data_IF_293985450858
#
_entry.id   IF_293985450858
#
_cell.length_a   1.000
_cell.length_b   1.000
_cell.length_c   1.000
_cell.angle_alpha   90.00
_cell.angle_beta   90.00
_cell.angle_gamma   90.00
#
_symmetry.space_group_name_H-M   'P 1'
#
loop_
_entity.id
_entity.type
_entity.pdbx_description
1 polymer ?
#
# COMPACT_ATOMS: atom_id res chain seq x y z
N UNK A 1 -16.60 -10.41 14.89
CA UNK A 1 -17.12 -9.83 13.58
C UNK A 1 -16.83 -8.59 13.33
N UNK A 2 -15.80 -8.68 11.77
CA UNK A 2 -15.02 -7.12 11.27
C UNK A 2 -15.14 -7.07 9.84
N UNK A 3 -15.21 -6.55 9.11
CA UNK A 3 -15.10 -6.11 7.97
C UNK A 3 -14.18 -6.27 7.56
N UNK A 4 -14.28 -6.76 6.28
CA UNK A 4 -12.50 -7.15 5.81
C UNK A 4 -12.55 -6.13 4.09
N UNK A 5 -11.43 -6.30 3.27
CA UNK A 5 -11.05 -5.71 1.93
C UNK A 5 -10.29 -6.94 1.18
N UNK A 6 -10.16 -6.61 0.26
CA UNK A 6 -9.48 -7.47 -0.67
C UNK A 6 -8.65 -6.41 -0.91
N UNK A 7 -7.73 -6.35 -1.41
CA UNK A 7 -6.83 -5.58 -2.28
C UNK A 7 -5.72 -6.29 -3.08
N UNK A 8 -6.01 -5.89 -4.59
CA UNK A 8 -4.72 -6.12 -5.67
C UNK A 8 -3.54 -5.40 -5.29
N UNK A 9 -2.54 -6.48 -5.28
CA UNK A 9 -1.37 -6.61 -4.95
C UNK A 9 -1.14 -7.68 -4.38
N UNK A 10 0.16 -8.65 -4.21
CA UNK A 10 0.55 -9.61 -3.57
C UNK A 10 1.89 -10.32 -3.17
N UNK A 11 2.29 -10.94 -3.00
CA UNK A 11 3.54 -11.66 -2.78
C UNK A 11 4.18 -11.55 -4.28
N UNK A 12 3.96 -12.13 -5.41
CA UNK A 12 4.06 -11.81 -6.84
C UNK A 12 4.30 -10.49 -7.35
N UNK A 13 3.65 -9.50 -7.04
CA UNK A 13 4.08 -8.01 -7.24
C UNK A 13 5.11 -7.03 -6.11
N UNK A 14 5.98 -8.24 -5.37
CA UNK A 14 6.79 -7.97 -4.51
C UNK A 14 6.52 -7.30 -3.06
N UNK A 15 4.47 -7.69 -2.79
CA UNK A 15 4.54 -7.10 -1.24
C UNK A 15 4.59 -8.43 -0.81
N UNK A 16 5.61 -8.74 0.16
CA UNK A 16 5.83 -9.76 0.66
C UNK A 16 4.96 -10.55 2.13
N UNK A 17 5.10 -11.82 2.73
CA UNK A 17 4.43 -12.36 3.84
C UNK A 17 4.85 -11.20 4.90
N UNK A 18 5.65 -10.77 4.94
CA UNK A 18 6.53 -10.37 6.33
C UNK A 18 5.59 -8.72 6.54
N UNK A 19 4.97 -8.57 5.73
CA UNK A 19 3.57 -7.47 5.90
C UNK A 19 2.51 -8.08 6.46
N UNK A 20 2.37 -9.34 6.82
CA UNK A 20 1.51 -9.62 7.63
C UNK A 20 1.49 -8.91 9.59
N UNK A 21 0.65 -8.20 9.75
CA UNK A 21 0.57 -7.46 11.02
C UNK A 21 1.02 -6.24 11.18
N UNK A 22 1.30 -5.52 9.76
CA UNK A 22 1.48 -4.08 9.67
C UNK A 22 0.26 -3.30 8.80
N UNK A 23 0.57 -2.34 8.29
CA UNK A 23 -0.67 -1.59 8.26
C UNK A 23 -1.04 -0.69 7.14
N UNK A 24 -1.93 -0.87 6.16
CA UNK A 24 -2.19 0.33 5.40
C UNK A 24 -2.97 1.13 5.36
N UNK A 25 -3.08 2.52 4.89
CA UNK A 25 -3.79 3.85 4.97
C UNK A 25 -4.65 3.40 3.75
N UNK A 26 -6.52 3.94 4.72
CA UNK A 26 -7.42 4.12 3.40
C UNK A 26 -8.03 4.94 4.14
N UNK A 27 -8.65 6.38 3.84
CA UNK A 27 -9.34 7.51 4.03
C UNK A 27 -8.68 8.25 4.95
N UNK A 28 -7.85 8.57 5.30
CA UNK A 28 -7.37 8.85 7.06
C UNK A 28 -7.06 7.53 8.00
N UNK A 29 -7.49 6.48 7.66
CA UNK A 29 -7.52 5.90 8.47
C UNK A 29 -6.57 4.82 8.28
N UNK A 30 -6.25 3.74 9.11
CA UNK A 30 -5.27 2.21 9.75
C UNK A 30 -5.94 1.07 9.48
N UNK A 31 -5.25 0.50 8.60
CA UNK A 31 -6.18 -0.98 8.50
C UNK A 31 -5.55 -1.84 8.71
N UNK A 32 -5.26 -3.17 9.29
CA UNK A 32 -4.03 -3.57 9.50
C UNK A 32 -4.24 -5.20 8.08
N UNK A 33 -3.09 -5.36 7.71
CA UNK A 33 -2.80 -6.65 6.74
C UNK A 33 -3.06 -7.79 7.89
N UNK A 34 -3.60 -8.71 7.67
CA UNK A 34 -4.27 -9.70 8.19
C UNK A 34 -3.49 -11.15 6.81
N UNK A 35 -3.59 -11.21 5.76
CA UNK A 35 -3.20 -12.02 4.94
C UNK A 35 -2.20 -11.03 3.85
N UNK A 36 -1.76 -11.98 3.28
CA UNK A 36 -0.69 -11.47 1.74
C UNK A 36 -0.24 -12.96 1.09
N UNK A 37 -1.40 -13.03 -0.13
CA UNK A 37 -1.14 -14.05 -1.34
C UNK A 37 -0.71 -14.02 -2.25
N UNK A 38 -0.85 -14.62 -3.47
CA UNK A 38 0.29 -14.04 -4.93
C UNK A 38 -0.45 -13.21 -5.40
N UNK A 39 -1.69 -12.78 -5.55
CA UNK A 39 -2.14 -11.63 -5.97
C UNK A 39 -2.91 -10.41 -5.36
N UNK A 40 -2.96 -10.87 -4.10
CA UNK A 40 -3.98 -10.04 -2.97
C UNK A 40 -3.44 -9.76 -1.70
N UNK A 41 -3.95 -8.79 -1.05
CA UNK A 41 -3.68 -8.73 0.14
C UNK A 41 -5.44 -8.33 0.70
N UNK A 42 -5.28 -8.90 2.06
CA UNK A 42 -6.48 -9.18 3.12
C UNK A 42 -6.42 -8.05 4.01
N UNK A 43 -7.02 -6.72 4.31
CA UNK A 43 -7.06 -6.13 5.33
C UNK A 43 -8.39 -6.36 6.32
N UNK A 44 -7.89 -5.90 7.71
CA UNK A 44 -9.61 -5.70 8.40
C UNK A 44 -9.27 -4.59 8.47
N UNK A 45 -10.65 -4.32 8.28
CA UNK A 45 -10.63 -2.60 8.43
C UNK A 45 -11.26 -1.73 9.78
N UNK A 46 -10.79 -1.02 10.18
CA UNK A 46 -10.85 -0.03 11.10
C UNK A 46 -12.32 0.90 10.88
N UNK A 47 -12.79 0.86 9.47
CA UNK A 47 -14.03 1.53 9.04
C UNK A 47 -14.30 1.00 7.90
N UNK A 48 -15.78 0.98 7.12
CA UNK A 48 -16.03 0.58 5.96
C UNK A 48 -15.22 1.40 5.19
N UNK A 49 -14.92 0.70 3.94
CA UNK A 49 -14.43 1.31 2.37
C UNK A 49 -15.17 1.03 1.58
N UNK A 50 -15.38 2.10 0.50
CA UNK A 50 -16.14 1.18 -1.09
C UNK A 50 -14.81 0.90 -1.46
N UNK A 51 -15.64 0.10 -2.55
CA UNK A 51 -15.15 -1.12 -3.31
C UNK A 51 -14.12 0.83 -4.76
N UNK A 52 -12.88 -0.12 -5.04
CA UNK A 52 -12.62 1.44 -5.33
C UNK A 52 -11.54 2.58 -5.01
N UNK A 53 -12.05 2.28 -3.51
CA UNK A 53 -10.72 3.28 -2.79
C UNK A 53 -9.19 3.13 -2.52
N UNK A 54 -8.66 4.23 -2.93
CA UNK A 54 -6.89 4.13 -3.34
C UNK A 54 -7.02 3.67 -1.37
N UNK A 55 -6.12 2.67 -1.40
CA UNK A 55 -5.47 2.52 -0.16
C UNK A 55 -4.15 2.50 -0.39
N UNK A 56 -2.88 2.64 0.81
CA UNK A 56 -0.95 3.26 0.31
C UNK A 56 -0.86 1.68 1.55
N UNK A 57 0.25 1.30 1.32
CA UNK A 57 1.30 0.69 1.98
C UNK A 57 2.15 1.39 2.58
N UNK A 58 1.94 1.76 4.26
CA UNK A 58 2.82 2.13 4.82
C UNK A 58 3.92 2.06 5.41
N UNK A 59 5.79 2.54 4.96
CA UNK A 59 6.73 1.95 5.47
C UNK A 59 6.95 0.92 6.62
N UNK A 60 7.13 0.57 6.79
CA UNK A 60 6.84 -0.60 7.95
C UNK A 60 8.24 -0.95 8.39
N UNK A 61 8.59 -0.48 9.54
CA UNK A 61 10.16 -0.62 10.30
C UNK A 61 10.69 -2.51 9.61
N UNK A 62 10.00 -3.30 9.75
CA UNK A 62 9.52 -4.52 9.19
C UNK A 62 10.67 -4.93 7.93
N UNK A 63 10.75 -4.27 6.98
CA UNK A 63 11.39 -4.56 5.74
C UNK A 63 12.83 -3.86 5.83
N UNK A 64 13.89 -4.46 5.62
CA UNK A 64 15.17 -3.27 5.01
C UNK A 64 14.44 -3.27 3.99
N UNK A 65 14.78 -1.28 4.06
CA UNK A 65 14.53 -0.70 2.68
C UNK A 65 14.81 -0.98 0.93
N UNK A 66 16.45 -2.04 1.16
CA UNK A 66 16.53 -1.74 -0.03
C UNK A 66 15.79 -3.68 -0.35
N UNK A 67 14.73 -4.38 0.30
CA UNK A 67 14.24 -5.61 -0.16
C UNK A 67 13.00 -5.05 -0.56
N UNK A 68 12.38 -3.80 -0.09
CA UNK A 68 11.12 -3.12 -0.13
C UNK A 68 11.32 -3.02 -1.74
N UNK A 69 11.89 -1.85 -1.74
CA UNK A 69 12.03 -0.78 -3.27
C UNK A 69 12.65 -1.95 -4.75
N UNK A 70 13.18 -3.26 -4.75
CA UNK A 70 13.54 -3.77 -4.96
C UNK A 70 12.40 -5.13 -5.73
N UNK A 71 11.86 -5.58 -4.89
CA UNK A 71 10.45 -6.25 -5.09
C UNK A 71 9.09 -6.07 -5.88
N UNK A 72 8.90 -4.47 -5.84
CA UNK A 72 7.78 -3.44 -5.86
C UNK A 72 7.34 -3.89 -7.81
N UNK A 73 6.44 -4.55 -8.41
CA UNK A 73 5.91 -3.93 -9.30
C UNK A 73 5.09 -2.69 -9.62
N UNK A 74 4.99 -2.52 -10.92
CA UNK A 74 4.30 -1.88 -11.47
C UNK A 74 5.20 -0.19 -11.18
N UNK A 75 4.95 0.99 -11.95
CA UNK A 75 5.66 1.64 -12.08
C UNK A 75 5.28 3.03 -12.57
N UNK A 76 4.85 4.35 -11.43
CA UNK A 76 3.80 5.40 -12.28
C UNK A 76 4.75 6.67 -11.87
N UNK A 77 5.34 7.18 -12.23
CA UNK A 77 6.35 8.41 -12.18
C UNK A 77 5.49 9.85 -12.46
N UNK A 78 5.63 10.16 -11.39
CA UNK A 78 5.48 11.53 -11.30
C UNK A 78 6.55 12.52 -11.50
N UNK A 79 6.15 13.91 -12.71
CA UNK A 79 7.74 14.73 -12.98
C UNK A 79 7.06 15.84 -11.79
N UNK A 80 7.85 16.32 -11.11
CA UNK A 80 7.69 17.56 -10.44
C UNK A 80 8.02 18.59 -11.07
N UNK A 81 6.39 19.19 -11.90
CA UNK A 81 6.31 20.18 -12.55
C UNK A 81 7.25 21.63 -11.53
N UNK A 82 8.07 21.96 -11.56
CA UNK A 82 8.87 22.79 -11.49
C UNK A 82 8.26 24.48 -12.36
N UNK A 83 6.99 24.62 -12.02
CA UNK A 83 6.50 26.11 -12.35
C UNK A 83 7.70 27.33 -11.97
N UNK A 84 8.70 27.48 -12.27
CA UNK A 84 9.31 28.29 -12.39
C UNK A 84 8.57 29.86 -12.64
N UNK A 85 8.30 30.51 -11.82
CA UNK A 85 7.23 31.91 -12.12
C UNK A 85 8.35 32.70 -13.23
N UNK A 86 8.19 32.78 -14.29
CA UNK A 86 8.68 33.88 -15.54
C UNK A 86 8.43 35.06 -15.65
N UNK A 87 8.16 35.51 -13.49
CA UNK A 87 8.60 37.11 -13.40
C UNK A 87 9.82 37.90 -12.81
N UNK A 88 10.77 38.06 -13.22
CA UNK A 88 12.00 38.49 -12.71
C UNK A 88 12.38 39.40 -13.87
#
# INVERSE_FOLDING_TARGET
>A
DGIIAVVAGGYADGLGKGLIGGMMRGRDRLHKIVAVCMDVIILHLSCPLAVGDEVTLIESELYSRYELYTGLGGRTYFEQSTKEDPST
#
